data_IF_707798368376
#
_entry.id   IF_707798368376
#
_cell.length_a   1.000
_cell.length_b   1.000
_cell.length_c   1.000
_cell.angle_alpha   90.00
_cell.angle_beta   90.00
_cell.angle_gamma   90.00
#
_symmetry.space_group_name_H-M   'P 1'
#
loop_
_entity.id
_entity.type
_entity.pdbx_description
1 polymer ?
#
# COMPACT_ATOMS: atom_id res chain seq x y z
N UNK A 1 -38.24 22.30 -33.79
CA UNK A 1 -36.90 21.46 -33.22
C UNK A 1 -37.90 20.77 -31.93
N UNK A 2 -37.84 19.48 -31.69
CA UNK A 2 -38.16 18.81 -30.12
C UNK A 2 -37.18 18.87 -29.72
N UNK A 3 -37.41 19.03 -28.09
CA UNK A 3 -36.87 19.39 -26.44
C UNK A 3 -36.30 17.99 -26.75
N UNK A 4 -35.49 17.57 -26.25
CA UNK A 4 -34.43 16.32 -25.70
C UNK A 4 -34.70 15.96 -24.37
N UNK A 5 -35.39 14.39 -24.19
CA UNK A 5 -35.48 13.94 -23.67
C UNK A 5 -34.59 14.41 -21.98
N UNK A 6 -35.54 14.65 -20.81
CA UNK A 6 -34.91 14.97 -20.50
C UNK A 6 -33.91 13.64 -19.96
N UNK A 7 -32.68 13.69 -19.07
CA UNK A 7 -31.84 12.92 -18.59
C UNK A 7 -32.40 12.47 -16.80
N UNK A 8 -32.91 11.19 -16.87
CA UNK A 8 -33.39 10.94 -15.38
C UNK A 8 -32.35 11.01 -14.39
N UNK A 9 -32.47 11.96 -13.43
CA UNK A 9 -31.70 12.56 -12.18
C UNK A 9 -32.20 11.39 -11.69
N UNK A 10 -30.89 9.85 -11.45
CA UNK A 10 -30.77 9.53 -10.19
C UNK A 10 -30.21 10.09 -9.21
N UNK A 11 -31.03 9.80 -7.87
CA UNK A 11 -30.52 10.35 -6.74
C UNK A 11 -29.59 8.96 -6.31
N UNK A 12 -28.35 9.41 -6.44
CA UNK A 12 -27.48 8.32 -5.24
C UNK A 12 -27.41 8.47 -4.40
N UNK A 13 -28.49 8.32 -3.77
CA UNK A 13 -27.96 8.41 -2.16
C UNK A 13 -27.09 7.41 -1.74
N UNK A 14 -25.91 7.37 -1.59
CA UNK A 14 -24.77 6.70 -1.16
C UNK A 14 -25.22 6.59 0.34
N UNK A 15 -25.25 5.52 0.57
CA UNK A 15 -25.31 4.83 2.37
C UNK A 15 -24.21 4.46 2.45
N UNK A 16 -23.65 4.11 3.47
CA UNK A 16 -22.39 3.62 3.89
C UNK A 16 -22.41 1.86 4.19
N UNK A 17 -21.84 1.19 3.67
CA UNK A 17 -21.88 0.38 4.14
C UNK A 17 -21.72 -0.12 5.63
N UNK A 18 -23.06 -0.99 6.07
CA UNK A 18 -23.11 -1.04 7.71
C UNK A 18 -21.85 -1.68 8.46
N UNK A 19 -21.04 -2.67 8.02
CA UNK A 19 -19.54 -2.47 8.64
C UNK A 19 -18.40 -1.06 8.57
N UNK A 20 -18.76 -0.15 8.12
CA UNK A 20 -18.07 0.96 8.10
C UNK A 20 -17.88 1.87 9.55
N UNK A 21 -16.37 2.29 9.33
CA UNK A 21 -16.27 2.48 10.70
C UNK A 21 -15.27 3.53 10.18
N UNK A 22 -15.15 4.66 10.67
CA UNK A 22 -13.57 5.46 11.01
C UNK A 22 -12.80 5.40 12.26
N UNK A 23 -11.60 4.84 11.29
CA UNK A 23 -10.53 4.54 12.32
C UNK A 23 -9.47 5.50 12.04
N UNK A 24 -8.40 5.53 12.96
CA UNK A 24 -7.41 5.67 12.41
C UNK A 24 -6.29 4.18 12.12
N UNK A 25 -5.47 4.24 11.54
CA UNK A 25 -4.87 3.02 10.51
C UNK A 25 -3.37 3.83 10.08
N UNK A 26 -2.45 2.70 9.91
CA UNK A 26 -1.29 2.84 9.34
C UNK A 26 -1.70 2.15 7.85
N UNK A 27 -1.01 3.33 6.69
CA UNK A 27 -1.57 2.69 5.22
C UNK A 27 -0.33 2.97 4.35
N UNK A 28 0.08 1.79 3.48
CA UNK A 28 0.93 1.26 3.36
C UNK A 28 0.76 1.39 1.88
N UNK A 29 1.22 1.66 0.46
CA UNK A 29 1.54 1.27 -0.45
C UNK A 29 2.91 1.12 -0.73
N UNK A 30 3.17 -0.23 -1.98
CA UNK A 30 4.24 -0.62 -2.07
C UNK A 30 4.33 -0.78 -3.80
N UNK A 31 5.48 -0.59 -4.50
CA UNK A 31 5.29 -1.17 -5.90
C UNK A 31 6.80 -1.34 -6.47
N UNK A 32 6.87 -2.01 -7.39
CA UNK A 32 8.29 -2.71 -7.69
C UNK A 32 8.67 -1.55 -9.10
N UNK A 33 9.96 -0.84 -8.81
CA UNK A 33 10.87 -0.25 -9.47
C UNK A 33 11.01 -1.77 -11.19
N UNK A 34 11.38 -0.64 -12.19
CA UNK A 34 11.56 -1.48 -13.12
C UNK A 34 10.64 -2.73 -13.54
N UNK A 35 9.82 -3.15 -12.77
CA UNK A 35 8.21 -4.08 -13.29
C UNK A 35 8.26 -3.81 -14.44
N UNK A 36 7.25 -3.17 -14.82
CA UNK A 36 6.62 -2.95 -16.15
C UNK A 36 7.76 -2.97 -17.70
N UNK A 37 8.97 -2.59 -17.04
CA UNK A 37 10.22 -3.08 -18.77
C UNK A 37 10.42 -4.67 -18.17
N UNK A 38 10.64 -5.03 -17.09
CA UNK A 38 10.99 -6.71 -17.16
C UNK A 38 9.89 -7.36 -17.38
N UNK A 39 8.55 -6.53 -17.13
CA UNK A 39 7.93 -8.10 -17.41
C UNK A 39 7.17 -7.62 -18.79
N UNK A 40 7.35 -7.13 -19.74
CA UNK A 40 7.27 -6.64 -20.76
C UNK A 40 8.36 -6.80 -21.85
N UNK A 41 8.91 -7.76 -21.40
CA UNK A 41 10.51 -8.58 -22.44
C UNK A 41 10.21 -9.79 -21.94
N UNK A 42 9.52 -10.44 -20.68
CA UNK A 42 9.30 -11.79 -20.49
C UNK A 42 8.18 -12.69 -20.61
N UNK A 43 8.07 -14.20 -20.02
CA UNK A 43 6.87 -14.89 -20.55
C UNK A 43 5.98 -14.47 -19.30
N UNK A 44 4.70 -14.69 -20.02
CA UNK A 44 3.59 -13.75 -18.89
C UNK A 44 3.73 -15.12 -17.63
N UNK A 45 4.02 -16.40 -17.94
CA UNK A 45 3.70 -17.60 -17.12
C UNK A 45 4.76 -17.53 -16.02
N UNK A 46 6.05 -16.75 -16.69
CA UNK A 46 7.11 -16.25 -15.42
C UNK A 46 6.47 -15.15 -14.55
N UNK A 47 6.31 -14.08 -15.44
CA UNK A 47 5.83 -13.08 -14.62
C UNK A 47 4.56 -13.11 -13.53
N UNK A 48 3.59 -14.06 -13.77
CA UNK A 48 2.84 -14.36 -13.20
C UNK A 48 3.36 -15.43 -12.01
N UNK A 49 4.14 -16.32 -11.73
CA UNK A 49 4.87 -17.11 -10.54
C UNK A 49 5.78 -15.69 -9.97
N UNK A 50 6.39 -14.75 -10.57
CA UNK A 50 7.04 -14.30 -9.85
C UNK A 50 6.21 -13.34 -8.96
N UNK A 51 4.64 -12.92 -9.72
CA UNK A 51 4.12 -12.16 -8.82
C UNK A 51 3.13 -12.97 -7.73
N UNK A 52 3.11 -13.96 -8.10
CA UNK A 52 2.33 -15.35 -7.20
C UNK A 52 3.58 -15.10 -5.56
N UNK A 53 4.85 -14.99 -6.16
CA UNK A 53 5.91 -15.52 -5.07
C UNK A 53 5.98 -14.05 -3.98
N UNK A 54 5.96 -12.79 -5.12
CA UNK A 54 5.78 -11.75 -4.47
C UNK A 54 4.55 -11.34 -3.20
N UNK A 55 3.03 -11.77 -4.02
CA UNK A 55 2.38 -11.87 -2.74
C UNK A 55 2.47 -12.76 -1.55
N UNK A 56 3.42 -13.94 -1.46
CA UNK A 56 2.93 -14.39 -0.54
C UNK A 56 4.21 -14.18 0.66
N UNK A 57 5.36 -13.47 -0.27
CA UNK A 57 6.68 -12.44 0.77
C UNK A 57 5.84 -11.42 1.48
N UNK A 58 4.63 -10.57 1.02
CA UNK A 58 4.01 -9.95 1.60
C UNK A 58 3.16 -10.35 2.66
N UNK A 59 2.20 -11.57 2.40
CA UNK A 59 1.21 -12.06 3.78
C UNK A 59 2.75 -12.39 4.62
N UNK A 60 3.78 -13.56 4.45
CA UNK A 60 4.85 -13.56 5.03
C UNK A 60 4.62 -12.76 6.34
N UNK A 61 5.50 -11.88 5.74
CA UNK A 61 6.08 -10.55 6.76
C UNK A 61 4.85 -9.60 7.12
N UNK A 62 3.98 -9.50 6.51
CA UNK A 62 3.00 -8.88 7.23
C UNK A 62 1.55 -8.88 7.76
N UNK A 63 1.47 -10.40 7.48
CA UNK A 63 0.19 -11.05 8.30
C UNK A 63 0.14 -11.02 9.73
N UNK A 64 1.87 -11.55 10.04
CA UNK A 64 2.12 -12.02 11.51
C UNK A 64 2.38 -11.22 12.60
N UNK A 65 2.04 -9.40 12.12
CA UNK A 65 2.50 -8.51 12.69
C UNK A 65 1.08 -7.57 12.99
N UNK A 66 0.11 -8.23 12.72
CA UNK A 66 -1.15 -7.82 12.42
C UNK A 66 -1.54 -7.16 11.47
N UNK A 67 -0.74 -6.52 10.36
CA UNK A 67 -1.43 -5.96 9.14
C UNK A 67 -2.10 -6.69 8.51
N UNK A 68 -2.90 -5.89 7.61
CA UNK A 68 -4.28 -6.99 6.50
C UNK A 68 -3.57 -6.24 4.96
N UNK A 69 -3.56 -7.43 4.14
CA UNK A 69 -3.61 -6.81 2.95
C UNK A 69 -4.86 -6.39 2.59
N UNK A 70 -4.90 -5.30 1.85
CA UNK A 70 -6.16 -5.26 0.92
C UNK A 70 -6.24 -6.07 -0.12
N UNK A 71 -5.13 -5.23 -0.95
CA UNK A 71 -5.39 -5.71 -2.24
C UNK A 71 -3.76 -5.74 -2.65
N UNK A 72 -3.78 -6.23 -4.00
CA UNK A 72 -2.57 -6.29 -4.81
C UNK A 72 -3.35 -5.88 -6.68
N UNK A 73 -2.62 -5.12 -7.05
CA UNK A 73 -2.96 -4.51 -8.74
C UNK A 73 -1.46 -4.89 -9.59
N UNK A 74 -1.27 -5.96 -9.58
CA UNK A 74 0.16 -6.37 -10.62
C UNK A 74 1.11 -6.06 -9.63
N UNK A 75 2.49 -5.31 -9.77
CA UNK A 75 3.32 -5.34 -9.06
C UNK A 75 3.19 -4.11 -7.49
N UNK A 76 1.84 -3.64 -7.76
CA UNK A 76 1.78 -2.82 -6.51
C UNK A 76 0.59 -3.40 -5.36
N UNK A 77 0.87 -3.41 -4.43
CA UNK A 77 -0.21 -3.50 -3.37
C UNK A 77 -0.47 -2.39 -2.21
N UNK A 78 -1.77 -2.74 -1.95
CA UNK A 78 -2.03 -2.08 -1.12
C UNK A 78 -1.96 -2.31 0.41
N UNK A 79 -1.97 -2.12 1.66
CA UNK A 79 -1.60 -2.98 3.16
C UNK A 79 -2.27 -1.60 3.89
N UNK A 80 -2.85 -1.98 5.05
CA UNK A 80 -3.51 -1.15 6.37
C UNK A 80 -2.74 -1.98 7.89
N UNK A 81 -2.36 -1.38 8.71
CA UNK A 81 -2.07 -1.90 9.73
C UNK A 81 -3.00 -1.40 11.09
N UNK A 82 -2.99 -1.90 11.98
CA UNK A 82 -3.60 -0.91 13.58
C UNK A 82 -2.46 0.16 13.79
N UNK A 83 -2.61 0.45 15.06
CA UNK A 83 -1.23 2.00 14.80
C UNK A 83 -0.56 1.57 16.31
N UNK A 84 -1.10 0.58 17.41
CA UNK A 84 -0.82 0.05 18.07
C UNK A 84 0.48 -0.82 17.34
N UNK A 85 0.54 -1.34 16.80
CA UNK A 85 2.12 -2.67 15.72
C UNK A 85 2.44 -1.37 14.66
N UNK A 86 2.34 -0.18 14.66
CA UNK A 86 2.95 0.46 13.86
C UNK A 86 4.42 0.20 13.76
N UNK A 87 5.42 0.13 14.66
CA UNK A 87 6.65 0.04 14.65
C UNK A 87 6.76 -1.22 14.10
N UNK A 88 6.84 -2.20 14.78
CA UNK A 88 6.44 -3.55 13.91
C UNK A 88 6.12 -3.84 11.94
N UNK A 89 5.08 -3.21 12.33
CA UNK A 89 4.81 -3.03 10.66
C UNK A 89 5.41 -2.77 9.86
N UNK A 90 6.23 -1.16 10.26
CA UNK A 90 6.95 -0.65 9.50
C UNK A 90 8.34 -1.13 9.40
N UNK A 91 8.74 -1.93 10.23
CA UNK A 91 9.69 -2.69 10.17
C UNK A 91 9.61 -4.43 9.16
N UNK A 92 8.74 -5.08 9.63
CA UNK A 92 8.22 -6.07 8.53
C UNK A 92 8.28 -5.74 7.48
N UNK A 93 7.77 -4.51 6.70
CA UNK A 93 8.04 -3.82 5.42
C UNK A 93 9.19 -3.78 5.09
N UNK A 94 10.13 -2.69 5.74
CA UNK A 94 11.59 -3.17 5.65
C UNK A 94 12.19 -4.77 5.23
N UNK A 95 12.09 -5.70 6.15
CA UNK A 95 12.10 -6.63 5.88
C UNK A 95 11.64 -7.09 4.30
N UNK A 96 10.54 -6.92 4.35
CA UNK A 96 9.61 -7.30 3.07
C UNK A 96 10.39 -6.72 1.72
N UNK A 97 11.10 -5.36 1.88
CA UNK A 97 11.76 -5.25 0.83
C UNK A 97 12.80 -5.83 0.58
N UNK A 98 13.61 -6.24 1.21
CA UNK A 98 14.97 -6.65 1.48
C UNK A 98 14.58 -8.43 0.65
N UNK A 99 13.48 -9.04 1.09
CA UNK A 99 13.17 -10.39 0.60
C UNK A 99 13.04 -10.08 -0.63
N UNK A 100 11.99 -9.14 -1.09
CA UNK A 100 11.52 -9.06 -2.33
C UNK A 100 13.09 -8.69 -3.57
N UNK A 101 13.72 -8.24 -3.11
CA UNK A 101 14.80 -7.91 -3.67
C UNK A 101 15.89 -8.99 -3.96
N UNK A 102 15.51 -9.77 -2.87
CA UNK A 102 16.75 -10.98 -3.26
C UNK A 102 16.52 -12.00 -4.28
N UNK A 103 14.61 -12.36 -4.44
CA UNK A 103 13.79 -13.19 -5.00
C UNK A 103 13.46 -12.31 -6.72
N UNK A 104 13.79 -11.07 -6.21
CA UNK A 104 13.21 -10.46 -7.40
C UNK A 104 14.69 -10.91 -8.78
N UNK A 105 16.05 -10.70 -7.96
CA UNK A 105 17.21 -11.31 -8.63
C UNK A 105 17.01 -12.63 -9.27
N UNK A 106 16.69 -13.96 -8.44
CA UNK A 106 16.59 -14.93 -9.13
C UNK A 106 15.27 -15.31 -9.93
N UNK A 107 14.63 -14.36 -10.26
CA UNK A 107 14.11 -14.49 -11.67
C UNK A 107 14.66 -12.97 -12.68
N UNK A 108 15.97 -12.82 -12.21
CA UNK A 108 16.72 -11.74 -12.95
C UNK A 108 16.46 -10.26 -13.74
N UNK A 109 15.22 -9.96 -12.44
CA UNK A 109 14.74 -8.50 -11.92
C UNK A 109 15.58 -7.68 -11.30
N UNK A 110 16.44 -6.71 -11.79
CA UNK A 110 17.08 -5.60 -10.90
C UNK A 110 16.57 -4.64 -10.67
N UNK A 111 15.32 -4.90 -9.18
CA UNK A 111 14.55 -4.13 -8.52
C UNK A 111 14.83 -3.53 -7.16
N UNK A 112 13.82 -2.59 -6.71
CA UNK A 112 13.69 -2.31 -5.19
C UNK A 112 12.68 -2.19 -5.08
N UNK A 113 11.94 -2.32 -3.75
CA UNK A 113 10.34 -2.13 -3.51
C UNK A 113 10.35 -0.52 -2.63
N UNK A 114 9.56 0.17 -3.73
CA UNK A 114 9.22 1.43 -3.45
C UNK A 114 8.04 1.30 -2.41
N UNK A 115 8.19 1.75 -0.96
CA UNK A 115 6.86 1.66 0.21
C UNK A 115 6.82 2.96 0.70
N UNK A 116 5.52 3.26 0.41
CA UNK A 116 5.03 4.50 1.29
C UNK A 116 4.44 4.51 2.33
N UNK A 117 4.79 4.73 3.37
CA UNK A 117 3.66 4.48 4.78
C UNK A 117 3.56 6.03 5.53
N UNK A 118 2.00 6.19 5.50
CA UNK A 118 1.27 7.03 6.17
C UNK A 118 0.55 6.48 7.17
N UNK A 119 0.26 7.35 8.36
CA UNK A 119 -0.64 7.07 9.52
C UNK A 119 -1.92 7.84 9.40
N UNK A 120 -2.92 7.71 9.59
CA UNK A 120 -4.18 8.34 9.44
C UNK A 120 -5.46 8.08 9.32
N UNK A 121 -6.80 8.74 9.28
CA UNK A 121 -8.17 8.73 9.94
C UNK A 121 -8.35 7.84 8.43
N UNK A 122 -9.39 7.00 8.47
CA UNK A 122 -9.86 6.45 7.10
C UNK A 122 -10.85 5.82 7.92
N UNK A 123 -11.94 5.70 6.00
CA UNK A 123 -12.68 4.76 6.81
C UNK A 123 -12.66 3.09 6.17
N UNK A 124 -12.61 2.32 6.88
CA UNK A 124 -12.76 1.43 6.67
C UNK A 124 -13.91 0.38 6.39
N UNK A 125 -14.04 -0.46 5.43
CA UNK A 125 -15.38 -1.29 5.10
C UNK A 125 -15.24 -2.19 4.13
N UNK A 126 -16.39 -2.94 3.63
CA UNK A 126 -17.30 -3.40 2.50
C UNK A 126 -17.48 -2.96 1.40
N UNK A 127 -16.40 -2.23 0.71
CA UNK A 127 -17.06 -1.37 -0.60
C UNK A 127 -16.62 -2.10 -1.85
N UNK A 128 -17.76 -1.92 -2.46
CA UNK A 128 -17.60 -2.35 -4.19
C UNK A 128 -18.83 -2.46 -4.89
N UNK A 129 -19.13 -3.47 -5.71
CA UNK A 129 -20.34 -3.39 -6.56
C UNK A 129 -21.52 -4.66 -5.48
N UNK A 130 -22.47 -4.31 -5.48
CA UNK A 130 -23.59 -5.06 -4.69
C UNK A 130 -23.03 -6.54 -5.40
N UNK A 131 -22.66 -7.10 -3.46
CA UNK A 131 -22.77 -9.15 -3.89
C UNK A 131 -21.33 -9.49 -4.29
N UNK A 132 -20.10 -8.35 -4.60
CA UNK A 132 -18.84 -8.37 -4.68
C UNK A 132 -18.15 -7.24 -4.38
N UNK A 133 -18.66 -6.81 -2.76
CA UNK A 133 -18.03 -6.13 -2.15
C UNK A 133 -16.48 -6.47 -1.21
N UNK A 134 -15.35 -5.90 -0.99
CA UNK A 134 -14.15 -6.59 -0.20
C UNK A 134 -13.80 -5.60 0.21
N UNK A 135 -13.22 -5.97 1.64
CA UNK A 135 -12.58 -4.92 2.71
C UNK A 135 -11.80 -3.58 1.42
N UNK A 136 -11.94 -2.67 2.19
CA UNK A 136 -11.17 -1.66 1.20
C UNK A 136 -11.00 -0.04 2.37
N UNK A 137 -10.23 0.70 2.62
CA UNK A 137 -9.82 1.74 2.53
C UNK A 137 -10.02 3.32 2.24
N UNK A 138 -10.61 3.85 2.24
CA UNK A 138 -10.91 5.03 1.88
C UNK A 138 -10.57 6.36 2.60
N UNK A 139 -10.40 7.44 1.85
CA UNK A 139 -9.80 8.57 3.19
C UNK A 139 -8.71 9.63 2.67
N UNK A 140 -8.70 10.41 2.85
CA UNK A 140 -7.89 11.41 2.37
C UNK A 140 -6.17 11.01 2.67
N UNK A 141 -6.26 10.20 4.04
CA UNK A 141 -4.88 9.72 4.57
C UNK A 141 -4.42 8.93 3.66
N UNK A 142 -5.41 7.91 2.66
CA UNK A 142 -4.91 7.05 1.39
C UNK A 142 -4.21 7.63 0.64
N UNK A 143 -4.96 8.87 0.05
CA UNK A 143 -3.96 10.00 -1.28
C UNK A 143 -2.96 10.05 -0.60
N UNK A 144 -2.99 10.61 1.02
CA UNK A 144 -1.49 11.31 1.47
C UNK A 144 -0.26 9.82 0.69
N UNK A 145 -0.82 8.85 1.58
CA UNK A 145 0.18 7.20 1.28
C UNK A 145 0.60 7.11 0.15
N UNK A 146 -0.54 7.27 -0.68
CA UNK A 146 -0.34 7.28 -2.27
C UNK A 146 1.16 8.04 -3.06
N UNK A 147 1.28 9.77 -2.05
CA UNK A 147 1.83 10.44 -3.34
C UNK A 147 3.42 10.80 -2.17
N UNK A 148 3.73 10.25 -0.71
CA UNK A 148 5.01 10.12 -0.27
C UNK A 148 5.94 9.96 -1.23
N UNK A 149 6.31 9.46 -2.12
CA UNK A 149 7.28 9.18 -2.79
C UNK A 149 7.92 7.88 -3.52
N UNK A 150 8.40 7.53 -4.32
CA UNK A 150 8.93 6.20 -4.99
C UNK A 150 10.62 5.98 -5.10
N UNK A 151 11.32 6.06 -3.71
CA UNK A 151 12.35 5.58 -3.55
C UNK A 151 12.47 5.16 -2.55
N UNK A 152 12.61 3.73 -2.70
CA UNK A 152 12.84 2.77 -0.92
C UNK A 152 11.55 2.72 -0.15
N UNK A 153 11.76 2.55 1.46
CA UNK A 153 10.82 2.98 2.43
C UNK A 153 11.30 4.45 3.02
N UNK A 154 9.76 4.67 2.53
CA UNK A 154 9.63 6.03 2.87
C UNK A 154 8.51 6.69 3.78
N UNK A 155 8.56 7.11 4.91
CA UNK A 155 7.62 7.20 6.03
C UNK A 155 7.14 8.93 5.93
N UNK A 156 5.92 9.13 6.04
CA UNK A 156 5.22 10.40 6.49
C UNK A 156 6.01 10.84 8.00
N UNK A 157 5.37 12.11 8.17
CA UNK A 157 5.91 12.98 9.96
C UNK A 157 4.66 12.03 11.31
N UNK A 158 3.71 11.55 10.26
CA UNK A 158 2.61 10.69 11.41
C UNK A 158 3.18 9.51 11.66
N UNK A 159 3.50 8.35 10.38
CA UNK A 159 4.09 6.98 10.64
C UNK A 159 5.38 7.32 11.22
N UNK A 160 6.34 8.21 10.89
CA UNK A 160 7.89 8.50 11.79
C UNK A 160 6.91 8.67 13.20
N UNK A 161 6.57 8.91 13.89
CA UNK A 161 6.72 9.55 15.18
C UNK A 161 5.90 8.31 15.91
N UNK A 162 5.21 7.42 15.08
CA UNK A 162 4.70 6.29 15.36
C UNK A 162 6.33 5.05 16.04
N UNK A 163 7.64 5.64 15.72
CA UNK A 163 8.60 4.79 15.96
C UNK A 163 9.17 5.24 17.33
N UNK A 164 9.84 4.38 18.32
CA UNK A 164 10.21 4.08 19.48
C UNK A 164 12.02 5.32 18.88
N UNK A 165 12.37 5.82 19.99
CA UNK A 165 13.87 6.34 19.41
C UNK A 165 14.81 5.70 18.70
N UNK A 166 14.97 4.37 19.35
CA UNK A 166 15.50 3.32 18.48
C UNK A 166 15.71 3.46 17.09
N UNK A 167 13.64 3.17 17.01
CA UNK A 167 13.15 3.04 15.44
C UNK A 167 13.70 4.02 14.71
N UNK A 168 13.52 5.43 15.35
CA UNK A 168 13.94 6.27 14.68
C UNK A 168 15.11 6.86 13.75
N UNK A 169 16.05 6.32 14.71
CA UNK A 169 16.91 6.08 14.50
C UNK A 169 17.98 5.74 13.16
N UNK A 170 16.86 4.58 12.68
CA UNK A 170 17.29 4.05 11.20
C UNK A 170 16.94 5.08 10.44
N UNK A 171 16.40 5.64 10.75
CA UNK A 171 15.19 7.03 9.11
C UNK A 171 16.20 8.28 9.12
N UNK A 172 16.29 8.52 8.04
CA UNK A 172 17.03 10.06 7.32
C UNK A 172 15.72 10.69 7.45
N UNK A 173 15.82 12.34 7.99
CA UNK A 173 14.80 13.13 7.52
C UNK A 173 15.29 13.77 5.99
N UNK A 174 14.28 13.93 4.72
CA UNK A 174 14.51 14.70 3.91
C UNK A 174 14.05 15.68 3.35
N UNK A 175 14.03 16.20 2.70
CA UNK A 175 13.71 17.34 3.01
C UNK A 175 12.22 17.81 1.94
N UNK A 176 11.55 18.94 1.60
CA UNK A 176 9.73 18.75 2.47
C UNK A 176 9.38 18.46 0.69
N UNK A 177 7.97 18.32 0.76
CA UNK A 177 7.07 17.58 2.47
C UNK A 177 8.14 16.45 3.10
N UNK A 178 7.95 16.83 4.04
CA UNK A 178 8.99 15.94 5.06
C UNK A 178 8.73 14.49 4.57
N UNK A 179 9.48 13.34 4.53
CA UNK A 179 9.69 12.30 3.70
C UNK A 179 10.94 11.61 4.53
N UNK A 180 10.81 10.45 5.24
CA UNK A 180 12.14 9.71 6.21
C UNK A 180 12.46 8.38 5.06
N UNK A 181 13.58 8.31 5.36
CA UNK A 181 14.68 6.68 4.02
C UNK A 181 14.81 5.99 4.98
N UNK A 182 14.60 4.62 5.14
CA UNK A 182 15.56 3.90 5.33
C UNK A 182 16.93 4.16 4.58
N UNK A 183 18.01 4.20 5.53
CA UNK A 183 20.03 3.91 5.49
C UNK A 183 20.40 2.50 6.09
N UNK A 184 21.00 2.03 5.55
CA UNK A 184 21.61 0.28 5.92
C UNK A 184 23.30 1.17 5.67
#
# INVERSE_FOLDING_TARGET
MSPAPARPSVSHTHVLPDDAKTETMGITFFDLSRFAEWSSTDDDARVASFLQTFYALAAEHLEPVGARIVKFMGDAGLAVFPTDVAEQAIFALCAYSHATRTVAREYGLDTYLNVNIHVGSVVSGSFGVPGAERFDVIGKAVNVAARLGRRGVTLSAQAFRCLSPEGRARFQKLTPPTTYRFTN
#
